data_IF_011160781758
#
_entry.id   IF_011160781758
#
_cell.length_a   1.000
_cell.length_b   1.000
_cell.length_c   1.000
_cell.angle_alpha   90.00
_cell.angle_beta   90.00
_cell.angle_gamma   90.00
#
_symmetry.space_group_name_H-M   'P 1'
#
loop_
_entity.id
_entity.type
_entity.pdbx_description
1 polymer ?
#
# COMPACT_ATOMS: atom_id res chain seq x y z
N UNK A 1 47.40 -41.24 -20.13
CA UNK A 1 46.30 -40.51 -19.89
C UNK A 1 46.86 -39.07 -20.38
N UNK A 2 46.08 -38.45 -21.92
CA UNK A 2 46.77 -37.26 -22.36
C UNK A 2 47.27 -35.83 -21.34
N UNK A 3 48.02 -35.46 -21.89
CA UNK A 3 48.89 -34.36 -20.94
C UNK A 3 47.73 -33.03 -20.48
N UNK A 4 46.87 -32.88 -21.25
CA UNK A 4 45.64 -32.05 -21.31
C UNK A 4 44.53 -32.80 -19.89
N UNK A 5 44.29 -33.96 -19.74
CA UNK A 5 43.47 -34.20 -19.01
C UNK A 5 44.23 -34.01 -17.52
N UNK A 6 45.53 -34.18 -17.31
CA UNK A 6 46.46 -34.49 -16.16
C UNK A 6 46.48 -32.97 -15.48
N UNK A 7 46.67 -31.95 -16.72
CA UNK A 7 46.91 -30.42 -16.03
C UNK A 7 45.00 -30.09 -16.24
N UNK A 8 44.12 -30.61 -16.62
CA UNK A 8 42.60 -30.06 -16.37
C UNK A 8 42.28 -30.64 -14.76
N UNK A 9 42.23 -32.23 -14.92
CA UNK A 9 42.41 -32.81 -13.38
C UNK A 9 43.45 -31.96 -12.13
N UNK A 10 44.46 -31.53 -12.52
CA UNK A 10 45.32 -30.68 -10.97
C UNK A 10 44.91 -29.47 -11.07
N UNK A 11 44.21 -28.54 -11.83
CA UNK A 11 43.04 -27.61 -11.61
C UNK A 11 41.62 -27.72 -11.07
N UNK A 12 41.21 -28.85 -11.44
CA UNK A 12 40.10 -28.85 -10.70
C UNK A 12 40.32 -29.64 -9.10
N UNK A 13 41.08 -30.59 -9.17
CA UNK A 13 41.59 -30.58 -7.78
C UNK A 13 41.86 -29.37 -6.79
N UNK A 14 42.53 -28.45 -7.37
CA UNK A 14 43.18 -27.21 -6.44
C UNK A 14 42.02 -26.26 -5.96
N UNK A 15 41.00 -26.47 -7.19
CA UNK A 15 39.30 -25.81 -7.17
C UNK A 15 38.81 -26.58 -5.85
N UNK A 16 39.35 -28.14 -5.40
CA UNK A 16 38.25 -29.06 -4.75
C UNK A 16 38.84 -28.60 -3.12
N UNK A 17 40.19 -28.59 -2.98
CA UNK A 17 40.41 -27.87 -1.45
C UNK A 17 40.40 -26.86 -1.63
N UNK A 18 39.87 -25.48 -2.16
CA UNK A 18 39.09 -24.65 -1.24
C UNK A 18 37.98 -24.75 -0.49
N UNK A 19 38.26 -25.09 0.58
CA UNK A 19 37.31 -24.98 2.18
C UNK A 19 37.09 -23.44 1.53
N UNK A 20 35.50 -23.35 1.93
CA UNK A 20 35.41 -21.98 2.13
C UNK A 20 35.59 -21.37 3.92
N UNK A 21 36.59 -20.52 3.77
CA UNK A 21 37.20 -19.98 4.53
C UNK A 21 36.66 -18.87 4.80
N UNK A 22 35.60 -19.06 5.92
CA UNK A 22 35.24 -18.51 6.32
C UNK A 22 35.94 -16.77 6.76
N UNK A 23 35.46 -15.69 6.19
CA UNK A 23 36.25 -14.83 6.23
C UNK A 23 37.38 -14.41 7.41
N UNK A 24 38.49 -14.70 7.65
CA UNK A 24 39.79 -14.15 8.29
C UNK A 24 40.06 -12.93 7.40
N UNK A 25 39.49 -11.88 8.39
CA UNK A 25 40.24 -10.82 8.39
C UNK A 25 41.55 -10.82 8.65
N UNK A 26 41.98 -10.46 7.79
CA UNK A 26 43.98 -10.72 7.52
C UNK A 26 44.60 -9.29 8.75
N UNK A 27 44.69 -9.45 9.58
CA UNK A 27 45.47 -8.49 10.43
C UNK A 27 46.27 -7.61 10.26
N UNK A 28 46.99 -8.20 9.56
CA UNK A 28 48.24 -7.28 8.82
C UNK A 28 48.71 -7.71 7.38
N UNK A 29 48.03 -6.70 6.16
CA UNK A 29 49.03 -6.65 5.18
C UNK A 29 50.11 -6.49 4.60
N UNK A 30 50.58 -7.20 3.99
CA UNK A 30 52.31 -6.89 3.67
C UNK A 30 52.03 -5.43 3.26
N UNK A 31 53.15 -4.37 3.66
CA UNK A 31 53.62 -3.20 2.54
C UNK A 31 54.37 -3.10 1.61
N UNK A 32 53.65 -2.96 0.40
CA UNK A 32 54.33 -3.01 -1.03
C UNK A 32 54.50 -1.70 -0.97
N UNK A 33 55.89 -1.16 -1.99
CA UNK A 33 56.18 -0.17 -2.07
C UNK A 33 55.17 0.67 -3.14
N UNK A 34 54.22 1.39 -3.00
CA UNK A 34 53.40 2.03 -3.84
C UNK A 34 51.76 2.13 -3.36
N UNK A 35 51.57 1.17 -2.53
CA UNK A 35 50.29 0.53 -1.85
C UNK A 35 49.98 0.97 -0.99
N UNK A 36 48.59 1.32 -0.42
CA UNK A 36 48.49 1.91 0.81
C UNK A 36 47.90 0.51 1.25
N UNK A 37 48.42 -0.07 2.47
CA UNK A 37 47.98 -1.53 3.59
C UNK A 37 46.75 -0.67 4.29
N UNK A 38 45.58 -1.96 3.87
CA UNK A 38 44.19 -1.83 4.64
C UNK A 38 44.83 -1.66 6.30
N UNK A 39 44.35 -0.87 7.27
CA UNK A 39 44.20 -0.75 8.99
C UNK A 39 43.16 -1.16 9.38
N UNK A 40 43.56 -1.65 10.76
CA UNK A 40 42.07 -1.94 11.77
C UNK A 40 41.56 -1.15 12.10
N UNK A 41 41.95 0.30 12.22
CA UNK A 41 41.19 1.34 12.25
C UNK A 41 40.38 1.62 10.95
N UNK A 42 40.05 1.34 10.42
CA UNK A 42 39.73 1.79 8.98
C UNK A 42 37.99 2.36 9.43
N UNK A 43 37.33 2.62 10.21
CA UNK A 43 36.15 2.92 10.29
C UNK A 43 35.62 4.01 8.87
N UNK A 44 34.45 3.63 8.47
CA UNK A 44 33.69 4.91 7.42
C UNK A 44 33.89 4.14 6.06
N UNK A 45 33.33 5.44 5.02
CA UNK A 45 33.01 5.26 3.62
C UNK A 45 34.29 5.09 2.90
N UNK A 46 35.35 5.54 3.27
CA UNK A 46 36.71 5.14 2.96
C UNK A 46 37.22 4.06 3.08
N UNK A 47 36.51 2.79 3.53
CA UNK A 47 37.33 1.57 3.83
C UNK A 47 37.59 0.63 2.47
N UNK A 48 36.33 0.39 1.63
CA UNK A 48 35.91 -0.14 0.82
C UNK A 48 37.20 0.21 -0.73
N UNK A 49 36.85 1.01 -0.91
CA UNK A 49 37.85 1.62 -1.62
C UNK A 49 39.27 1.19 -1.36
N UNK A 50 39.68 1.27 -0.31
CA UNK A 50 41.27 1.20 -0.06
C UNK A 50 41.65 -0.46 -0.16
N UNK A 51 40.99 -1.33 0.79
CA UNK A 51 40.55 -2.94 0.02
C UNK A 51 40.57 -3.17 -1.64
N UNK A 52 40.04 -2.57 -1.93
CA UNK A 52 40.14 -2.97 -3.65
C UNK A 52 40.98 -2.08 -4.02
N UNK A 53 41.68 -1.50 -3.93
CA UNK A 53 42.54 -0.73 -4.61
C UNK A 53 44.10 -1.67 -3.75
N UNK A 54 43.69 -1.69 -3.06
CA UNK A 54 45.13 -2.88 -2.74
C UNK A 54 45.31 -4.02 -3.18
N UNK A 55 44.20 -4.92 -3.35
CA UNK A 55 43.74 -5.76 -3.90
C UNK A 55 44.30 -6.00 -5.62
N UNK A 56 43.59 -5.02 -6.30
CA UNK A 56 43.75 -4.78 -7.72
C UNK A 56 45.25 -4.52 -7.52
N UNK A 57 46.00 -3.74 -6.94
CA UNK A 57 47.54 -3.53 -6.98
C UNK A 57 48.01 -4.36 -6.75
N UNK A 58 48.17 -5.15 -5.79
CA UNK A 58 48.86 -6.48 -5.19
C UNK A 58 48.62 -7.65 -6.48
N UNK A 59 47.76 -7.50 -7.38
CA UNK A 59 47.56 -8.96 -8.34
C UNK A 59 47.90 -8.50 -9.57
N UNK A 60 48.77 -6.70 -10.09
CA UNK A 60 49.32 -6.70 -10.94
C UNK A 60 51.04 -6.79 -10.44
N UNK A 61 50.88 -6.66 -9.24
CA UNK A 61 52.62 -7.40 -8.46
C UNK A 61 53.00 -8.72 -8.99
N UNK A 62 51.91 -9.29 -8.89
CA UNK A 62 51.91 -10.51 -8.86
C UNK A 62 51.94 -11.31 -9.76
N UNK A 63 51.29 -10.46 -10.73
CA UNK A 63 50.90 -10.88 -12.20
C UNK A 63 53.01 -10.48 -13.02
N UNK A 64 53.24 -9.29 -12.59
CA UNK A 64 54.50 -8.59 -13.54
C UNK A 64 55.45 -9.85 -12.51
N UNK A 65 55.28 -10.25 -11.31
CA UNK A 65 56.35 -11.39 -10.90
C UNK A 65 56.78 -12.38 -11.39
N UNK A 66 55.10 -13.18 -11.52
CA UNK A 66 55.08 -14.65 -12.66
C UNK A 66 55.70 -14.18 -14.39
N UNK A 67 55.39 -13.11 -14.75
CA UNK A 67 55.44 -12.84 -16.15
C UNK A 67 57.45 -12.61 -15.74
N UNK A 68 57.84 -11.85 -15.08
CA UNK A 68 59.55 -12.20 -14.74
C UNK A 68 59.87 -13.51 -14.97
N UNK A 69 59.31 -14.65 -13.80
CA UNK A 69 59.85 -16.29 -13.19
C UNK A 69 59.89 -16.71 -15.14
N UNK A 70 59.00 -16.40 -15.24
CA UNK A 70 58.49 -17.37 -16.77
C UNK A 70 59.20 -16.67 -17.78
N UNK A 71 59.98 -15.49 -17.85
CA UNK A 71 60.76 -14.63 -19.08
C UNK A 71 61.99 -15.60 -18.16
N UNK A 72 62.40 -15.40 -17.25
CA UNK A 72 63.82 -16.51 -16.64
C UNK A 72 64.12 -17.56 -16.76
N UNK A 73 63.21 -18.17 -17.20
CA UNK A 73 62.81 -19.38 -17.07
C UNK A 73 63.42 -20.19 -18.55
N UNK A 74 62.27 -19.40 -19.43
CA UNK A 74 62.32 -19.32 -20.92
C UNK A 74 63.70 -19.00 -21.18
N UNK A 75 64.30 -17.79 -20.68
CA UNK A 75 65.28 -17.47 -21.59
C UNK A 75 66.61 -18.13 -20.66
N UNK A 76 66.44 -19.41 -19.89
CA UNK A 76 67.67 -20.10 -19.39
C UNK A 76 67.30 -21.42 -20.45
N UNK A 77 66.22 -21.95 -20.25
CA UNK A 77 65.63 -22.55 -21.35
C UNK A 77 66.16 -22.77 -22.89
N UNK A 78 66.44 -21.68 -23.36
CA UNK A 78 66.83 -21.36 -24.94
C UNK A 78 68.06 -21.24 -24.62
N UNK A 79 69.05 -20.39 -23.95
CA UNK A 79 70.15 -20.73 -24.20
C UNK A 79 70.46 -22.33 -23.49
N UNK A 80 70.18 -22.80 -22.64
CA UNK A 80 70.64 -24.61 -22.39
C UNK A 80 70.13 -25.22 -23.83
N UNK A 81 69.25 -24.92 -24.92
CA UNK A 81 68.83 -25.98 -25.58
C UNK A 81 69.46 -26.57 -27.02
N UNK A 82 70.73 -25.85 -26.85
CA UNK A 82 71.83 -26.29 -28.19
C UNK A 82 71.48 -26.38 -29.58
N UNK A 83 71.67 -27.71 -29.38
CA UNK A 83 71.08 -27.57 -31.16
C UNK A 83 69.78 -28.38 -31.25
N UNK A 84 68.66 -28.73 -30.16
CA UNK A 84 67.36 -29.50 -29.96
C UNK A 84 66.53 -28.71 -30.58
N UNK A 85 65.72 -28.64 -31.54
CA UNK A 85 65.19 -27.79 -32.09
C UNK A 85 63.15 -27.67 -31.26
N UNK A 86 63.22 -28.62 -30.67
CA UNK A 86 62.08 -28.88 -29.95
C UNK A 86 61.92 -27.64 -28.47
N UNK A 87 63.13 -28.26 -28.26
CA UNK A 87 63.38 -27.27 -26.86
C UNK A 87 63.35 -26.22 -27.00
N UNK A 88 64.28 -25.24 -27.99
CA UNK A 88 64.21 -24.42 -28.95
C UNK A 88 62.69 -23.39 -28.95
N UNK A 89 62.15 -24.34 -29.17
CA UNK A 89 60.63 -24.33 -29.91
C UNK A 89 59.88 -23.36 -28.62
N UNK A 90 60.03 -24.77 -27.53
CA UNK A 90 59.19 -24.41 -26.14
C UNK A 90 59.27 -23.45 -25.48
N UNK A 91 60.96 -23.22 -25.52
CA UNK A 91 61.24 -22.16 -24.38
C UNK A 91 60.82 -20.91 -25.50
N UNK A 92 60.66 -20.27 -26.73
CA UNK A 92 60.28 -19.49 -27.40
C UNK A 92 58.78 -19.03 -27.06
N UNK A 93 57.90 -20.43 -27.16
CA UNK A 93 56.47 -20.04 -27.03
C UNK A 93 56.31 -19.67 -25.22
N UNK A 94 57.21 -19.72 -24.76
CA UNK A 94 56.74 -19.80 -23.13
C UNK A 94 57.29 -18.17 -22.74
N UNK A 95 58.19 -17.65 -23.60
CA UNK A 95 58.66 -16.26 -24.10
C UNK A 95 57.49 -15.51 -24.40
N UNK A 96 56.80 -15.93 -25.68
CA UNK A 96 55.78 -15.28 -26.36
C UNK A 96 54.84 -15.31 -25.38
N UNK A 97 54.27 -16.32 -24.80
CA UNK A 97 53.25 -16.46 -23.90
C UNK A 97 53.26 -15.39 -22.42
N UNK A 98 54.45 -15.30 -21.64
CA UNK A 98 54.08 -14.49 -20.97
C UNK A 98 54.53 -13.11 -20.88
N UNK A 99 54.88 -12.51 -22.22
CA UNK A 99 55.08 -11.28 -23.30
C UNK A 99 53.50 -11.18 -23.27
N UNK A 100 52.81 -11.86 -24.28
CA UNK A 100 51.41 -11.44 -24.27
C UNK A 100 50.66 -11.62 -23.50
N UNK A 101 50.92 -12.08 -22.00
CA UNK A 101 50.01 -12.30 -20.63
C UNK A 101 50.57 -10.54 -19.96
N UNK A 102 51.44 -10.40 -20.28
CA UNK A 102 52.04 -9.16 -19.54
C UNK A 102 50.77 -7.72 -20.44
N UNK A 103 50.91 -7.79 -21.81
CA UNK A 103 50.37 -6.87 -22.62
C UNK A 103 49.30 -6.68 -22.19
N UNK A 104 48.33 -8.29 -22.12
CA UNK A 104 46.94 -8.15 -22.09
C UNK A 104 46.48 -7.97 -20.48
N UNK A 105 47.52 -8.00 -19.55
CA UNK A 105 47.44 -7.47 -18.22
C UNK A 105 47.55 -5.86 -17.98
N UNK A 106 48.49 -5.20 -19.23
CA UNK A 106 48.59 -3.66 -18.50
C UNK A 106 47.87 -3.39 -19.56
N UNK A 107 47.05 -3.79 -20.74
CA UNK A 107 46.12 -3.20 -21.31
C UNK A 107 45.06 -3.10 -20.95
N UNK A 108 44.56 -4.32 -19.85
CA UNK A 108 43.32 -3.94 -19.13
C UNK A 108 43.12 -2.79 -18.31
N UNK A 109 44.59 -2.78 -17.43
CA UNK A 109 44.53 -1.94 -16.08
C UNK A 109 44.62 -0.57 -17.10
N UNK A 110 45.27 0.07 -18.67
CA UNK A 110 44.94 1.07 -18.85
C UNK A 110 43.39 1.51 -19.48
N UNK A 111 42.49 0.32 -19.55
CA UNK A 111 41.37 0.52 -20.60
C UNK A 111 40.37 1.07 -19.24
N UNK A 112 40.88 -0.12 -17.90
CA UNK A 112 40.08 0.16 -17.34
C UNK A 112 40.16 1.96 -16.60
N UNK A 113 41.42 1.92 -16.56
CA UNK A 113 41.55 3.40 -16.01
C UNK A 113 41.27 4.44 -16.73
N UNK A 114 40.94 4.02 -18.21
CA UNK A 114 40.84 5.18 -19.25
C UNK A 114 39.22 5.82 -19.64
N UNK A 115 38.69 4.28 -19.09
CA UNK A 115 37.01 4.39 -19.38
C UNK A 115 36.22 4.92 -17.93
N UNK A 116 36.98 4.55 -16.74
CA UNK A 116 36.73 5.42 -15.33
C UNK A 116 38.18 5.30 -14.59
N UNK A 117 38.23 6.01 -14.21
CA UNK A 117 39.64 5.79 -13.05
C UNK A 117 38.57 5.38 -11.95
N UNK A 118 37.53 5.58 -11.72
CA UNK A 118 36.74 5.02 -10.61
C UNK A 118 36.81 3.57 -10.20
N UNK A 119 37.06 2.89 -10.94
CA UNK A 119 36.94 1.26 -10.99
C UNK A 119 38.84 1.07 -10.40
N UNK A 120 39.23 1.71 -10.41
CA UNK A 120 40.62 1.61 -9.77
C UNK A 120 40.66 1.87 -8.57
N UNK A 121 40.49 3.12 -8.40
CA UNK A 121 40.27 4.23 -7.36
C UNK A 121 38.77 4.54 -6.75
N UNK A 122 37.52 3.82 -6.15
CA UNK A 122 36.54 3.91 -6.28
C UNK A 122 36.31 4.76 -5.07
N UNK A 123 35.56 6.21 -5.87
CA UNK A 123 35.54 7.17 -5.15
C UNK A 123 33.93 6.88 -4.47
N UNK A 124 33.54 6.45 -3.16
CA UNK A 124 32.11 6.57 -2.78
C UNK A 124 31.38 8.29 -2.36
N UNK A 125 30.67 8.45 -2.84
CA UNK A 125 30.17 9.43 -2.73
C UNK A 125 29.09 9.03 -1.98
N UNK A 126 29.44 9.55 -0.23
CA UNK A 126 28.29 9.72 0.77
C UNK A 126 26.53 9.58 -0.02
N UNK A 127 25.61 8.52 -0.13
CA UNK A 127 24.74 8.91 -0.98
C UNK A 127 23.81 10.21 0.20
N UNK A 128 23.27 11.18 -0.79
CA UNK A 128 22.42 12.02 -0.19
C UNK A 128 21.65 11.30 0.85
N UNK A 129 21.57 12.16 1.72
CA UNK A 129 20.62 11.38 3.18
C UNK A 129 19.48 11.05 2.80
N UNK A 130 19.13 9.21 2.71
CA UNK A 130 18.20 8.94 1.72
C UNK A 130 16.76 8.94 3.12
N UNK A 131 15.92 9.69 2.44
CA UNK A 131 14.18 9.91 3.17
C UNK A 131 14.31 8.36 3.42
N UNK A 132 13.55 8.28 5.16
CA UNK A 132 13.15 6.75 5.66
C UNK A 132 13.53 6.68 6.90
N UNK A 133 12.84 6.12 7.82
CA UNK A 133 13.01 5.84 9.07
C UNK A 133 13.68 5.01 9.64
N UNK A 134 14.58 6.07 10.47
CA UNK A 134 15.39 5.50 11.46
C UNK A 134 15.23 5.21 13.05
N UNK A 135 16.03 4.59 12.95
CA UNK A 135 16.44 4.54 14.91
C UNK A 135 17.17 4.99 15.06
N UNK A 136 17.16 5.82 16.67
CA UNK A 136 18.06 6.98 16.76
C UNK A 136 18.39 7.27 17.99
N UNK A 137 19.88 7.71 18.51
CA UNK A 137 19.78 7.77 20.03
C UNK A 137 20.78 9.08 20.23
N UNK A 138 19.93 10.00 19.14
CA UNK A 138 20.03 11.35 19.00
C UNK A 138 21.48 11.81 18.16
N UNK A 139 23.15 10.81 18.32
CA UNK A 139 24.08 10.55 17.54
C UNK A 139 24.11 10.61 16.45
N UNK A 140 23.68 9.06 16.36
CA UNK A 140 23.89 8.30 15.06
C UNK A 140 22.25 7.78 14.71
N UNK A 141 22.42 7.28 13.16
CA UNK A 141 20.68 6.73 12.82
C UNK A 141 20.82 5.42 12.31
N UNK A 142 19.96 4.79 12.69
CA UNK A 142 20.41 3.10 11.44
C UNK A 142 18.78 2.89 11.16
N UNK A 143 18.87 2.14 9.87
CA UNK A 143 17.60 1.94 9.22
C UNK A 143 16.75 1.30 10.47
N UNK A 144 15.90 1.65 10.34
CA UNK A 144 14.22 0.95 11.31
C UNK A 144 13.78 0.11 9.91
N UNK A 145 13.67 -1.06 10.70
CA UNK A 145 12.64 -2.21 10.37
C UNK A 145 11.08 -1.49 10.35
N UNK A 146 10.72 -2.18 8.88
CA UNK A 146 8.88 -2.03 8.96
C UNK A 146 8.03 -2.25 10.30
N UNK A 147 8.63 -3.54 10.56
CA UNK A 147 7.94 -4.36 11.71
C UNK A 147 9.51 -4.95 12.52
N UNK A 148 9.31 -4.56 14.05
CA UNK A 148 10.13 -5.38 14.75
C UNK A 148 9.24 -5.80 16.02
N UNK A 149 8.76 -7.71 15.95
CA UNK A 149 8.61 -8.21 16.58
C UNK A 149 8.99 -8.33 18.29
N UNK A 150 9.95 -7.72 18.51
CA UNK A 150 10.72 -7.70 20.03
C UNK A 150 11.86 -6.12 19.80
N UNK A 151 11.15 -5.18 20.93
CA UNK A 151 12.15 -3.89 20.85
C UNK A 151 13.42 -3.98 21.53
N UNK A 152 13.30 -5.53 21.93
CA UNK A 152 14.87 -6.28 22.87
C UNK A 152 15.71 -6.16 21.62
N UNK A 153 15.54 -6.58 20.29
CA UNK A 153 16.20 -6.69 19.60
C UNK A 153 17.22 -5.63 18.91
N UNK A 154 16.23 -4.13 18.89
CA UNK A 154 17.49 -2.81 18.74
C UNK A 154 18.33 -2.50 19.45
N UNK A 155 19.79 -2.34 18.76
CA UNK A 155 20.90 -1.94 19.65
C UNK A 155 20.48 -0.79 20.65
N UNK A 156 21.04 -1.10 22.35
CA UNK A 156 21.29 -0.39 22.94
C UNK A 156 20.91 1.46 22.94
N UNK A 157 20.72 1.79 23.41
CA UNK A 157 20.58 3.43 23.07
C UNK A 157 19.57 4.06 21.95
N UNK A 158 19.48 2.98 21.22
CA UNK A 158 18.00 3.57 19.76
C UNK A 158 16.74 2.86 19.95
N UNK A 159 16.59 4.02 21.20
CA UNK A 159 14.81 3.27 21.14
C UNK A 159 13.55 4.61 20.73
N UNK A 160 14.50 5.27 19.67
CA UNK A 160 13.41 6.33 18.89
C UNK A 160 13.48 6.01 17.48
N UNK A 161 12.57 6.00 17.23
CA UNK A 161 11.99 6.11 15.80
C UNK A 161 12.13 7.66 15.23
N UNK A 162 12.95 8.02 14.05
CA UNK A 162 13.24 9.05 13.71
C UNK A 162 12.11 9.05 12.05
N UNK A 163 11.71 10.32 11.09
CA UNK A 163 11.12 9.80 10.27
C UNK A 163 11.94 11.00 9.44
N UNK A 164 12.63 10.78 9.03
CA UNK A 164 14.17 11.77 8.27
C UNK A 164 13.27 11.52 6.65
N UNK A 165 13.02 13.30 5.95
CA UNK A 165 13.26 13.27 4.82
C UNK A 165 14.13 13.88 3.97
N UNK A 166 14.80 13.45 2.75
CA UNK A 166 15.38 14.41 1.92
C UNK A 166 15.25 15.90 1.87
N UNK A 167 16.12 16.73 2.19
CA UNK A 167 16.03 18.10 2.99
C UNK A 167 15.74 19.21 1.69
N UNK A 168 14.47 19.52 2.06
CA UNK A 168 14.05 20.64 0.94
C UNK A 168 14.98 22.04 1.59
N UNK A 169 15.54 22.45 0.95
CA UNK A 169 16.38 23.72 1.12
C UNK A 169 15.60 24.91 2.31
N UNK A 170 14.17 24.02 2.75
CA UNK A 170 14.05 24.73 3.69
C UNK A 170 12.94 24.21 4.68
N UNK A 171 13.81 22.98 5.06
CA UNK A 171 14.09 22.62 6.02
C UNK A 171 12.36 21.84 6.34
N UNK A 172 11.71 21.88 6.01
CA UNK A 172 10.35 21.53 5.80
C UNK A 172 9.83 20.15 5.40
N UNK A 173 10.42 19.13 5.27
CA UNK A 173 10.65 18.18 4.33
C UNK A 173 8.87 17.35 4.17
N UNK A 174 8.51 17.66 3.06
CA UNK A 174 7.24 17.41 2.36
C UNK A 174 7.24 15.70 2.56
N UNK A 175 5.91 14.86 3.16
CA UNK A 175 6.52 13.85 3.16
C UNK A 175 4.97 12.85 3.98
N UNK A 176 4.77 11.89 2.84
CA UNK A 176 3.41 11.19 3.79
C UNK A 176 3.49 10.74 5.14
N UNK A 177 2.35 11.02 5.92
CA UNK A 177 2.42 11.07 7.13
C UNK A 177 2.95 9.15 7.60
N UNK A 178 3.81 9.19 8.78
CA UNK A 178 4.14 7.84 9.33
C UNK A 178 3.17 7.57 10.28
N UNK A 179 2.85 5.86 10.45
CA UNK A 179 1.89 5.44 11.30
C UNK A 179 2.78 4.42 11.71
N UNK A 180 2.79 4.70 12.92
CA UNK A 180 3.42 3.93 14.11
C UNK A 180 2.35 3.24 15.07
N UNK A 181 2.45 2.27 15.18
CA UNK A 181 2.15 1.32 15.53
C UNK A 181 2.55 -0.04 16.87
N UNK A 182 2.57 0.70 18.21
CA UNK A 182 3.42 0.46 19.32
C UNK A 182 1.90 -0.42 19.83
N UNK A 183 2.79 -1.63 19.94
CA UNK A 183 2.13 -2.65 21.06
C UNK A 183 2.77 -3.14 22.31
N UNK A 184 2.48 -3.16 23.13
CA UNK A 184 2.67 -3.16 24.95
C UNK A 184 3.62 -4.66 24.90
N UNK A 185 2.99 -5.66 24.21
CA UNK A 185 3.81 -6.37 24.04
C UNK A 185 4.67 -7.03 23.12
N UNK A 186 5.49 -8.10 22.87
CA UNK A 186 6.53 -8.84 21.66
C UNK A 186 5.51 -8.82 20.98
N UNK A 187 5.55 -9.96 19.82
CA UNK A 187 4.95 -10.40 18.75
C UNK A 187 3.65 -9.65 17.85
N UNK A 188 3.84 -8.25 18.28
CA UNK A 188 2.73 -7.33 17.85
C UNK A 188 0.79 -7.72 18.50
N UNK A 189 1.44 -8.05 19.76
CA UNK A 189 0.25 -8.08 21.06
C UNK A 189 -0.31 -7.44 21.87
N UNK A 190 -1.42 -7.46 22.44
CA UNK A 190 -1.77 -5.94 22.82
C UNK A 190 -2.19 -6.72 24.47
N UNK A 191 -2.34 -6.18 25.18
CA UNK A 191 -2.64 -6.30 27.23
C UNK A 191 -4.04 -7.84 26.99
N UNK A 192 -4.45 -7.53 25.93
CA UNK A 192 -5.66 -8.86 25.66
C UNK A 192 -5.74 -8.61 24.64
N UNK A 193 -6.88 -9.67 24.41
CA UNK A 193 -7.48 -10.42 23.04
C UNK A 193 -7.91 -9.33 22.18
N UNK A 194 -8.51 -8.20 22.66
CA UNK A 194 -9.23 -6.69 22.08
C UNK A 194 -8.45 -5.74 22.06
N UNK A 195 -6.60 -6.32 22.30
CA UNK A 195 -5.27 -5.28 21.88
C UNK A 195 -5.85 -4.01 22.65
N UNK A 196 -5.64 -4.57 23.91
CA UNK A 196 -6.01 -3.01 24.83
C UNK A 196 -4.56 -2.58 24.62
N UNK A 197 -4.35 -0.96 25.11
CA UNK A 197 -2.82 -1.23 25.16
C UNK A 197 -2.02 -0.07 24.03
N UNK A 198 -2.73 -0.79 22.56
CA UNK A 198 -1.87 -0.66 21.54
C UNK A 198 -2.63 0.62 21.13
N UNK A 199 -1.18 1.79 20.65
CA UNK A 199 -1.26 2.74 20.42
C UNK A 199 -1.07 3.32 18.97
N UNK A 200 -1.75 4.02 17.83
CA UNK A 200 -1.32 4.23 16.64
C UNK A 200 -0.80 5.70 16.50
N UNK A 201 0.28 6.00 16.51
CA UNK A 201 0.34 7.56 16.37
C UNK A 201 1.22 7.74 14.83
N UNK A 202 0.54 9.19 14.78
CA UNK A 202 0.37 9.86 13.13
C UNK A 202 2.02 10.46 13.33
N UNK A 203 2.94 10.55 12.41
CA UNK A 203 4.43 11.08 12.80
C UNK A 203 4.59 11.78 11.31
N UNK A 204 4.59 13.34 11.38
CA UNK A 204 5.27 14.05 10.35
C UNK A 204 6.58 14.28 9.86
N UNK A 205 7.03 14.49 8.70
CA UNK A 205 8.43 14.57 8.55
C UNK A 205 9.28 15.30 9.28
N UNK A 206 10.16 14.52 9.56
CA UNK A 206 11.00 15.36 10.76
C UNK A 206 10.31 15.36 12.25
N UNK A 207 9.32 14.21 12.72
CA UNK A 207 9.10 14.05 13.52
C UNK A 207 9.98 12.64 14.47
N UNK A 208 10.42 12.58 15.85
CA UNK A 208 10.51 11.38 16.60
C UNK A 208 9.34 11.28 17.27
N UNK A 209 9.58 9.33 17.63
CA UNK A 209 8.67 8.80 17.99
C UNK A 209 9.71 7.80 19.01
N UNK A 210 9.26 8.17 20.76
CA UNK A 210 10.26 7.38 21.94
C UNK A 210 9.43 6.11 21.48
N UNK A 211 9.91 4.51 21.89
CA UNK A 211 9.56 3.52 21.81
C UNK A 211 9.32 2.73 22.94
N UNK A 212 9.61 3.89 23.98
CA UNK A 212 9.21 3.44 25.59
C UNK A 212 8.21 2.79 25.97
N UNK A 213 7.92 1.51 26.43
CA UNK A 213 6.87 1.06 27.03
C UNK A 213 6.02 0.27 26.02
N UNK A 214 6.93 0.26 24.77
CA UNK A 214 6.23 -1.17 23.58
C UNK A 214 7.26 -2.26 23.93
N UNK A 215 6.39 -2.81 23.74
CA UNK A 215 7.37 -4.27 23.45
C UNK A 215 7.35 -4.93 21.74
N UNK A 216 6.79 -4.32 20.62
CA UNK A 216 7.06 -4.63 19.91
C UNK A 216 6.52 -3.50 18.69
N UNK A 217 6.56 -2.89 17.15
CA UNK A 217 6.18 -2.00 16.93
C UNK A 217 5.76 -2.40 15.23
N UNK A 218 4.57 -1.81 14.30
CA UNK A 218 4.68 -1.71 13.27
C UNK A 218 4.97 -0.20 12.34
N UNK A 219 4.93 0.28 11.41
CA UNK A 219 5.21 1.29 10.91
C UNK A 219 5.08 0.69 9.26
N UNK A 220 4.27 2.07 8.80
CA UNK A 220 4.04 2.28 7.70
C UNK A 220 3.43 3.53 7.05
N UNK A 221 3.99 4.27 5.73
CA UNK A 221 3.08 5.18 5.08
C UNK A 221 1.76 5.35 5.04
N UNK A 222 1.12 6.51 5.41
CA UNK A 222 -0.10 6.58 5.58
C UNK A 222 -0.80 6.89 3.78
N UNK A 223 -1.63 5.91 3.19
CA UNK A 223 -2.41 6.02 1.80
C UNK A 223 -4.18 6.43 1.88
N UNK A 224 -4.18 6.94 1.15
CA UNK A 224 -5.24 7.58 0.82
C UNK A 224 -6.39 6.02 0.96
N UNK A 225 -7.59 5.93 1.56
CA UNK A 225 -8.53 5.14 1.68
C UNK A 225 -9.24 4.76 3.37
N UNK A 226 -10.10 3.48 3.51
CA UNK A 226 -10.36 3.20 4.75
C UNK A 226 -9.74 2.76 5.79
N UNK A 227 -9.75 3.06 7.07
CA UNK A 227 -8.92 2.62 7.72
C UNK A 227 -10.20 2.05 9.28
N UNK A 228 -10.20 1.17 10.05
CA UNK A 228 -10.72 0.62 10.73
C UNK A 228 -10.30 0.46 12.34
N UNK A 229 -10.80 0.59 13.50
CA UNK A 229 -10.82 1.14 14.65
C UNK A 229 -11.11 0.20 15.39
N UNK A 230 -10.72 0.02 16.60
CA UNK A 230 -11.25 -1.20 18.06
C UNK A 230 -11.94 -0.19 18.47
N UNK A 231 -11.72 1.14 18.88
CA UNK A 231 -12.30 1.97 19.43
C UNK A 231 -12.81 3.22 18.78
N UNK A 232 -13.38 3.92 19.98
CA UNK A 232 -14.03 5.30 19.57
C UNK A 232 -13.41 6.29 19.03
N UNK A 233 -13.30 7.58 17.84
CA UNK A 233 -13.17 8.58 17.58
C UNK A 233 -11.53 8.36 17.21
N UNK A 234 -11.34 6.72 16.58
CA UNK A 234 -10.06 6.41 15.74
C UNK A 234 -8.95 6.48 16.64
N UNK A 235 -9.31 5.69 17.68
CA UNK A 235 -8.49 5.32 18.77
C UNK A 235 -8.18 4.06 18.99
N UNK A 236 -7.12 3.41 19.56
CA UNK A 236 -6.63 1.98 20.06
C UNK A 236 -5.86 1.13 18.84
N UNK A 237 -6.23 -0.14 18.41
CA UNK A 237 -5.25 -0.52 17.27
C UNK A 237 -6.08 -0.31 16.24
N UNK A 238 -5.56 0.18 15.09
CA UNK A 238 -6.10 0.89 13.62
C UNK A 238 -5.72 -0.62 12.59
N UNK A 239 -6.09 -0.51 11.41
CA UNK A 239 -6.06 -1.64 10.50
C UNK A 239 -4.96 -1.28 9.55
N UNK A 240 -4.73 -1.85 8.53
CA UNK A 240 -3.93 -1.26 6.60
C UNK A 240 -5.06 -0.48 6.39
N UNK A 241 -4.87 -0.07 5.47
CA UNK A 241 -5.49 1.09 4.18
C UNK A 241 -6.15 -0.33 3.67
N UNK A 242 -7.69 0.05 3.73
CA UNK A 242 -8.62 -1.01 3.05
C UNK A 242 -9.49 0.30 1.23
N UNK A 243 -9.23 -1.11 0.43
CA UNK A 243 -9.89 -0.15 -0.60
C UNK A 243 -10.77 -0.61 -1.58
N UNK A 244 -10.86 -1.73 -0.94
CA UNK A 244 -12.10 -2.29 -1.88
C UNK A 244 -13.27 -3.02 -0.83
N UNK A 245 -14.49 -3.57 -1.31
CA UNK A 245 -15.34 -4.23 -0.56
C UNK A 245 -14.84 -5.68 0.07
N UNK A 246 -15.18 -5.70 1.19
CA UNK A 246 -15.25 -6.90 2.32
C UNK A 246 -16.44 -7.97 2.86
N UNK A 247 -16.51 -8.96 1.88
CA UNK A 247 -18.08 -9.15 2.11
C UNK A 247 -17.94 -9.81 3.35
N UNK A 248 -16.80 -10.14 3.87
CA UNK A 248 -16.12 -10.36 5.67
C UNK A 248 -15.00 -9.64 5.88
N UNK A 249 -14.83 -9.01 7.07
CA UNK A 249 -14.01 -8.53 7.20
C UNK A 249 -13.39 -9.41 8.25
N UNK A 250 -11.74 -9.13 8.05
CA UNK A 250 -10.98 -10.20 8.87
C UNK A 250 -10.53 -9.96 10.30
N UNK A 251 -10.15 -11.23 11.45
CA UNK A 251 -9.74 -10.53 12.27
C UNK A 251 -8.61 -9.44 12.50
N UNK A 252 -8.48 -8.88 13.39
CA UNK A 252 -9.11 -9.19 14.86
C UNK A 252 -10.72 -8.16 14.70
N UNK A 253 -10.50 -7.35 13.52
CA UNK A 253 -11.63 -6.25 13.55
C UNK A 253 -13.58 -6.82 12.91
N UNK A 254 -13.46 -7.85 12.83
CA UNK A 254 -14.77 -8.34 12.29
C UNK A 254 -15.73 -8.25 13.77
N UNK A 255 -16.94 -7.60 13.50
CA UNK A 255 -17.72 -7.36 14.41
C UNK A 255 -17.03 -6.29 15.57
N UNK A 256 -16.11 -6.08 15.64
CA UNK A 256 -15.21 -5.33 16.71
C UNK A 256 -14.96 -3.92 15.98
N UNK A 257 -14.93 -3.44 14.83
CA UNK A 257 -14.73 -2.06 14.71
C UNK A 257 -15.97 -1.16 15.63
N UNK A 258 -15.29 -0.20 16.02
CA UNK A 258 -15.99 1.18 16.81
C UNK A 258 -15.74 2.08 16.11
N UNK A 259 -14.53 2.77 15.38
CA UNK A 259 -15.05 3.49 14.43
C UNK A 259 -14.02 3.23 13.43
N UNK A 260 -13.90 4.32 12.12
CA UNK A 260 -13.75 4.24 10.97
C UNK A 260 -13.11 5.97 10.55
N UNK A 261 -12.20 5.36 10.05
CA UNK A 261 -11.39 6.93 9.57
C UNK A 261 -11.21 6.31 7.80
N UNK A 262 -11.46 7.98 7.26
CA UNK A 262 -11.54 7.81 5.80
C UNK A 262 -10.99 9.03 5.35
N UNK A 263 -9.84 8.03 4.71
CA UNK A 263 -8.39 9.33 3.65
C UNK A 263 -8.88 9.60 2.73
N UNK A 264 -8.97 10.90 2.58
CA UNK A 264 -8.82 11.11 0.54
C UNK A 264 -7.22 12.35 0.51
N UNK A 265 -7.37 11.97 -1.04
CA UNK A 265 -5.98 12.60 -1.35
C UNK A 265 -6.44 13.24 -2.99
N UNK A 266 -6.41 14.67 -3.04
CA UNK A 266 -6.26 15.30 -4.41
C UNK A 266 -5.12 15.14 -5.11
N UNK A 267 -3.74 15.10 -4.65
CA UNK A 267 -2.99 15.08 -5.39
C UNK A 267 -3.26 13.58 -6.09
N UNK A 268 -3.39 12.32 -5.36
CA UNK A 268 -3.50 11.13 -6.02
C UNK A 268 -4.82 11.02 -6.73
N UNK A 269 -5.85 11.73 -6.70
CA UNK A 269 -7.50 12.12 -7.15
C UNK A 269 -7.93 10.91 -6.63
N UNK A 270 -7.56 10.13 -5.19
CA UNK A 270 -8.39 9.41 -4.38
C UNK A 270 -9.31 10.15 -3.61
N UNK A 271 -10.34 9.55 -3.55
CA UNK A 271 -11.65 9.89 -2.74
C UNK A 271 -12.35 8.60 -2.09
N UNK A 272 -12.55 8.07 -1.07
CA UNK A 272 -13.47 7.14 -0.67
C UNK A 272 -14.71 7.39 0.10
N UNK A 273 -15.49 6.32 0.40
CA UNK A 273 -16.32 6.54 0.49
C UNK A 273 -16.40 5.17 1.44
N UNK A 274 -17.95 4.70 2.01
CA UNK A 274 -18.60 3.11 2.58
C UNK A 274 -19.44 2.92 3.02
N UNK A 275 -20.07 1.87 3.10
CA UNK A 275 -21.80 1.67 3.68
C UNK A 275 -21.32 0.24 4.59
N UNK A 276 -21.11 0.30 5.46
CA UNK A 276 -20.83 -1.05 6.65
C UNK A 276 -22.37 -1.77 7.46
N UNK A 277 -22.23 -2.80 7.36
CA UNK A 277 -23.25 -3.64 7.43
C UNK A 277 -22.98 -4.94 8.67
N UNK A 278 -24.00 -5.30 9.17
CA UNK A 278 -23.80 -5.84 10.15
C UNK A 278 -23.58 -7.82 10.15
N UNK A 279 -24.28 -8.32 8.76
CA UNK A 279 -23.40 -9.44 8.93
C UNK A 279 -22.79 -9.53 7.52
N UNK A 280 -21.66 -10.70 7.64
CA UNK A 280 -21.29 -11.10 6.36
C UNK A 280 -22.26 -10.93 5.07
N UNK A 281 -21.64 -11.11 3.50
CA UNK A 281 -21.99 -10.71 2.60
C UNK A 281 -23.28 -9.93 2.26
N UNK A 282 -22.89 -8.15 3.24
CA UNK A 282 -23.38 -7.44 2.84
C UNK A 282 -25.07 -7.36 3.70
N UNK A 283 -25.19 -7.90 4.07
CA UNK A 283 -26.85 -8.14 4.94
C UNK A 283 -26.92 -7.66 6.58
N UNK A 284 -27.59 -8.19 6.92
CA UNK A 284 -28.48 -7.50 8.56
C UNK A 284 -28.54 -5.70 8.31
N UNK A 285 -28.74 -5.25 9.31
CA UNK A 285 -28.62 -3.94 10.08
C UNK A 285 -27.61 -3.44 8.95
N UNK A 286 -27.42 -2.03 8.30
CA UNK A 286 -26.33 -1.23 7.79
C UNK A 286 -26.34 0.31 8.71
N UNK A 287 -25.06 1.28 8.36
CA UNK A 287 -25.01 2.74 8.36
C UNK A 287 -25.31 3.00 6.97
N UNK A 288 -25.89 4.47 7.13
CA UNK A 288 -26.09 5.15 5.78
C UNK A 288 -24.35 5.38 5.46
N UNK A 289 -24.27 5.46 3.94
CA UNK A 289 -23.85 5.99 3.08
C UNK A 289 -22.56 6.87 3.96
N UNK A 290 -21.58 6.70 3.91
CA UNK A 290 -20.33 7.72 4.49
C UNK A 290 -19.40 8.23 3.60
N UNK A 291 -18.95 9.74 3.08
CA UNK A 291 -18.01 9.67 2.36
C UNK A 291 -17.48 10.85 2.66
N UNK A 292 -16.63 11.78 2.80
CA UNK A 292 -15.45 12.53 3.30
C UNK A 292 -15.67 13.75 2.04
N UNK A 293 -16.73 15.17 1.44
CA UNK A 293 -16.81 15.46 0.65
C UNK A 293 -15.74 17.13 0.94
N UNK A 294 -14.26 16.51 1.36
CA UNK A 294 -13.08 17.60 0.69
C UNK A 294 -11.88 16.54 0.92
N UNK A 295 -11.03 17.10 0.55
CA UNK A 295 -9.52 16.63 0.52
C UNK A 295 -9.38 16.67 2.41
N UNK A 296 -8.22 15.21 2.54
CA UNK A 296 -7.48 15.41 3.89
C UNK A 296 -8.60 13.83 4.86
N UNK A 297 -8.87 14.02 5.70
CA UNK A 297 -9.18 12.87 6.60
C UNK A 297 -10.70 13.34 7.47
N UNK A 298 -11.36 12.27 7.90
CA UNK A 298 -12.35 12.22 8.50
C UNK A 298 -12.49 11.24 9.61
N UNK A 299 -12.67 11.03 10.95
CA UNK A 299 -12.60 10.40 11.64
C UNK A 299 -14.52 10.04 12.13
N UNK A 300 -14.88 8.90 11.78
CA UNK A 300 -16.69 8.13 12.15
C UNK A 300 -16.80 7.30 13.02
N UNK A 301 -16.98 7.61 14.14
CA UNK A 301 -17.80 6.54 15.14
C UNK A 301 -19.15 5.25 14.40
N UNK A 302 -18.97 4.42 14.59
CA UNK A 302 -19.93 3.43 14.07
C UNK A 302 -20.75 2.60 14.98
N UNK A 303 -22.08 2.87 14.91
CA UNK A 303 -22.96 2.84 15.91
C UNK A 303 -23.82 1.19 15.93
N UNK A 304 -23.01 0.10 14.61
CA UNK A 304 -23.49 -1.15 14.29
C UNK A 304 -22.46 -2.13 14.46
N UNK A 305 -22.30 -3.54 15.01
CA UNK A 305 -21.45 -4.69 14.93
C UNK A 305 -20.95 -4.65 13.24
N UNK A 306 -19.76 -4.22 12.64
CA UNK A 306 -19.58 -4.45 11.69
C UNK A 306 -18.92 -5.88 11.18
N UNK A 307 -19.89 -6.63 10.50
CA UNK A 307 -19.18 -7.59 9.86
C UNK A 307 -18.75 -7.94 8.13
N UNK A 308 -19.39 -6.91 7.30
CA UNK A 308 -19.00 -6.65 6.25
C UNK A 308 -19.11 -5.12 5.59
N UNK A 309 -18.89 -4.73 4.64
CA UNK A 309 -18.75 -3.17 4.14
C UNK A 309 -18.36 -3.12 2.71
N UNK A 310 -19.14 -2.47 2.12
CA UNK A 310 -18.76 -1.70 0.63
C UNK A 310 -17.92 -0.76 0.58
N UNK A 311 -16.79 -0.58 0.24
CA UNK A 311 -15.29 0.18 0.11
C UNK A 311 -15.86 1.08 -1.65
N UNK A 312 -16.04 2.49 -1.81
CA UNK A 312 -16.14 2.92 -3.29
C UNK A 312 -15.42 3.94 -2.99
N UNK A 313 -14.43 4.53 -4.26
CA UNK A 313 -14.02 5.55 -4.93
C UNK A 313 -15.04 6.60 -5.27
N UNK A 314 -15.35 7.42 -5.12
CA UNK A 314 -16.27 9.16 -5.78
C UNK A 314 -15.11 9.80 -6.71
N UNK A 315 -15.59 10.67 -7.07
CA UNK A 315 -15.18 11.55 -8.17
C UNK A 315 -14.57 12.81 -7.57
N UNK A 316 -14.47 13.20 -6.26
CA UNK A 316 -14.13 13.86 -5.62
C UNK A 316 -14.65 15.66 -6.01
N UNK A 317 -14.22 16.29 -5.61
CA UNK A 317 -14.81 18.13 -5.34
C UNK A 317 -14.81 18.56 -6.85
N UNK A 318 -15.24 19.13 -6.55
CA UNK A 318 -16.02 20.55 -8.22
C UNK A 318 -16.77 19.80 -9.05
N UNK A 319 -16.52 19.45 -10.68
CA UNK A 319 -16.95 19.36 -11.36
C UNK A 319 -16.91 17.76 -12.24
N UNK A 320 -16.44 17.04 -11.45
CA UNK A 320 -15.99 16.02 -11.46
C UNK A 320 -16.95 14.68 -12.15
N UNK A 321 -17.93 14.61 -11.18
CA UNK A 321 -19.12 14.49 -11.54
C UNK A 321 -19.67 13.81 -12.55
N UNK A 322 -19.03 15.27 -13.21
CA UNK A 322 -19.87 15.24 -14.97
C UNK A 322 -19.52 13.50 -15.86
N UNK A 323 -18.09 13.50 -15.12
CA UNK A 323 -17.46 11.68 -15.91
C UNK A 323 -18.29 10.66 -15.68
N UNK A 324 -19.04 11.01 -14.67
CA UNK A 324 -19.87 9.76 -14.09
C UNK A 324 -20.90 9.06 -14.87
N UNK A 325 -21.20 10.16 -16.11
CA UNK A 325 -22.20 9.20 -17.46
C UNK A 325 -23.34 10.15 -17.10
N UNK A 326 -24.26 9.40 -17.39
CA UNK A 326 -25.97 9.93 -18.00
C UNK A 326 -26.85 10.10 -16.48
N UNK A 327 -26.78 9.31 -15.64
CA UNK A 327 -27.56 8.92 -14.65
C UNK A 327 -28.33 8.13 -13.72
N UNK A 328 -29.15 7.78 -13.38
CA UNK A 328 -30.07 6.32 -12.97
C UNK A 328 -31.10 6.41 -13.14
N UNK A 329 -32.19 5.71 -14.22
CA UNK A 329 -33.52 5.11 -13.61
C UNK A 329 -34.48 4.44 -13.08
N UNK A 330 -35.19 4.34 -12.46
CA UNK A 330 -35.65 3.75 -11.20
C UNK A 330 -37.38 3.56 -12.61
N UNK A 331 -37.45 2.25 -11.95
CA UNK A 331 -39.00 1.35 -13.05
C UNK A 331 -39.85 0.73 -11.84
N UNK A 332 -40.95 1.47 -11.93
CA UNK A 332 -42.14 0.49 -11.09
C UNK A 332 -42.08 -0.84 -11.26
N UNK A 333 -41.70 -1.61 -12.50
CA UNK A 333 -41.95 -3.05 -12.77
C UNK A 333 -40.50 -3.80 -12.61
N UNK A 334 -40.48 -5.23 -12.39
CA UNK A 334 -39.25 -5.47 -12.90
C UNK A 334 -38.55 -5.35 -14.57
N UNK A 335 -37.45 -5.39 -15.20
CA UNK A 335 -37.09 -5.22 -16.51
C UNK A 335 -37.15 -4.26 -17.49
N UNK A 336 -37.99 -2.64 -16.02
CA UNK A 336 -38.26 -1.62 -16.61
C UNK A 336 -37.38 -1.18 -18.04
N UNK A 337 -36.30 -1.57 -18.67
CA UNK A 337 -35.52 -1.66 -19.71
C UNK A 337 -36.33 -2.11 -21.51
N UNK A 338 -36.80 -2.97 -20.82
CA UNK A 338 -37.55 -3.53 -22.01
C UNK A 338 -39.22 -4.26 -22.25
N UNK A 339 -39.57 -3.93 -21.08
CA UNK A 339 -41.06 -3.86 -20.56
C UNK A 339 -41.78 -2.65 -20.98
N UNK A 340 -42.67 -2.65 -22.17
CA UNK A 340 -43.34 -1.64 -22.25
C UNK A 340 -44.58 -1.30 -21.38
N UNK A 341 -44.62 -1.71 -19.82
CA UNK A 341 -45.36 -1.46 -19.29
C UNK A 341 -44.84 -0.61 -17.34
N UNK A 342 -43.54 -0.24 -17.76
CA UNK A 342 -43.18 -0.19 -16.50
C UNK A 342 -42.85 1.99 -16.64
N UNK A 343 -43.65 2.53 -15.42
CA UNK A 343 -43.45 3.57 -15.19
C UNK A 343 -41.73 4.02 -15.24
N UNK A 344 -41.48 5.38 -15.28
CA UNK A 344 -40.05 5.75 -14.77
C UNK A 344 -39.79 6.61 -14.47
N UNK A 345 -38.64 6.71 -13.12
CA UNK A 345 -38.18 8.23 -12.57
C UNK A 345 -36.80 8.20 -12.93
N UNK A 346 -36.48 9.70 -13.88
CA UNK A 346 -35.12 9.53 -14.33
C UNK A 346 -34.53 10.49 -13.84
N UNK A 347 -33.41 9.88 -13.06
CA UNK A 347 -32.62 10.96 -12.50
C UNK A 347 -31.23 11.38 -12.91
N UNK A 348 -31.18 12.51 -13.77
CA UNK A 348 -30.42 12.90 -14.81
C UNK A 348 -28.73 13.13 -13.41
N UNK A 349 -27.53 13.43 -14.45
CA UNK A 349 -26.59 13.62 -13.62
C UNK A 349 -26.65 15.21 -13.06
N UNK A 350 -27.30 16.03 -13.72
CA UNK A 350 -27.20 17.28 -13.00
C UNK A 350 -28.49 17.59 -12.16
N UNK A 351 -29.06 16.90 -11.69
CA UNK A 351 -30.08 16.32 -10.70
C UNK A 351 -29.19 15.99 -9.15
N UNK A 352 -28.31 14.62 -9.78
CA UNK A 352 -27.56 14.24 -8.57
C UNK A 352 -26.39 15.07 -8.42
N UNK A 353 -25.92 15.61 -9.12
CA UNK A 353 -24.76 16.72 -8.40
C UNK A 353 -23.71 16.53 -7.19
N UNK A 354 -23.00 15.49 -7.34
CA UNK A 354 -22.11 15.12 -6.14
C UNK A 354 -22.84 14.36 -5.47
N UNK A 355 -24.24 14.72 -5.12
CA UNK A 355 -25.15 13.73 -4.15
C UNK A 355 -26.43 13.76 -4.51
N UNK A 356 -27.17 12.75 -4.35
CA UNK A 356 -28.88 12.99 -4.42
C UNK A 356 -29.18 11.63 -3.01
N UNK A 357 -30.29 12.42 -2.62
CA UNK A 357 -31.29 11.88 -1.70
C UNK A 357 -32.61 12.09 -1.64
N UNK A 358 -33.33 11.01 -1.69
CA UNK A 358 -35.04 11.31 -1.62
C UNK A 358 -35.86 9.87 -0.81
N UNK A 359 -37.01 10.55 -0.61
CA UNK A 359 -38.13 9.32 -0.01
C UNK A 359 -38.52 8.89 -1.41
N UNK A 360 -38.76 7.46 -1.21
CA UNK A 360 -39.16 6.87 -2.60
C UNK A 360 -40.69 7.33 -2.69
N UNK A 361 -41.09 7.77 -2.12
CA UNK A 361 -42.93 8.14 -2.15
C UNK A 361 -42.86 9.81 -3.32
N UNK A 362 -41.67 10.19 -3.38
CA UNK A 362 -41.54 11.80 -4.10
C UNK A 362 -41.14 11.18 -5.52
N UNK A 363 -40.33 10.01 -5.50
CA UNK A 363 -39.63 9.63 -6.95
C UNK A 363 -40.98 9.43 -7.79
N UNK A 364 -41.96 10.20 -8.50
CA UNK A 364 -43.25 9.84 -9.05
C UNK A 364 -42.58 9.26 -10.42
N UNK A 365 -43.57 8.36 -10.83
CA UNK A 365 -42.60 7.82 -12.97
C UNK A 365 -43.54 8.32 -13.45
N UNK A 366 -42.84 8.54 -14.42
CA UNK A 366 -43.42 9.17 -16.04
C UNK A 366 -43.96 7.83 -16.56
N UNK A 367 -45.62 8.53 -17.36
CA UNK A 367 -45.52 7.14 -18.21
C UNK A 367 -45.81 8.10 -19.57
N UNK A 368 -45.32 8.65 -20.01
CA UNK A 368 -44.94 9.57 -21.10
C UNK A 368 -44.51 8.23 -22.29
N UNK A 369 -45.48 8.46 -23.30
CA UNK A 369 -45.11 7.40 -24.51
C UNK A 369 -45.62 5.63 -24.26
N UNK A 370 -46.29 5.53 -23.31
CA UNK A 370 -46.67 4.46 -22.38
C UNK A 370 -47.68 4.22 -22.41
N UNK A 371 -48.43 3.34 -23.42
CA UNK A 371 -49.69 2.90 -23.54
C UNK A 371 -50.09 1.70 -22.93
N UNK A 372 -50.66 2.36 -21.61
CA UNK A 372 -51.43 1.35 -20.29
C UNK A 372 -52.83 2.23 -19.71
N UNK A 373 -53.61 1.10 -19.47
CA UNK A 373 -54.78 1.81 -18.83
C UNK A 373 -54.50 2.45 -17.57
N UNK A 374 -54.72 3.58 -17.05
CA UNK A 374 -54.93 4.35 -15.86
C UNK A 374 -55.30 3.11 -14.32
N UNK A 375 -56.36 2.26 -14.79
CA UNK A 375 -56.16 1.52 -13.71
C UNK A 375 -55.05 0.84 -13.15
N UNK A 376 -54.12 0.77 -14.11
CA UNK A 376 -53.00 -0.38 -14.20
C UNK A 376 -51.90 0.81 -13.64
N UNK A 377 -51.66 2.21 -14.00
CA UNK A 377 -50.77 2.86 -13.57
C UNK A 377 -51.34 3.57 -12.22
N UNK A 378 -52.60 3.54 -11.59
CA UNK A 378 -52.97 4.14 -10.21
C UNK A 378 -52.42 3.34 -8.98
N UNK A 379 -51.73 1.76 -9.06
CA UNK A 379 -51.32 1.27 -7.84
C UNK A 379 -49.25 1.61 -8.00
N UNK A 380 -48.97 2.16 -9.19
CA UNK A 380 -47.67 2.37 -9.64
C UNK A 380 -47.29 3.77 -9.77
N UNK A 381 -48.00 4.48 -9.27
CA UNK A 381 -47.36 5.98 -8.88
C UNK A 381 -46.23 6.57 -8.16
N UNK A 382 -45.56 5.72 -7.43
CA UNK A 382 -43.67 6.51 -7.30
C UNK A 382 -42.96 4.54 -6.88
N UNK A 383 -42.23 4.94 -6.90
CA UNK A 383 -40.93 4.12 -6.35
C UNK A 383 -41.21 3.08 -4.61
N UNK A 384 -41.52 4.02 -3.93
CA UNK A 384 -42.14 3.58 -2.66
C UNK A 384 -43.64 2.98 -2.65
N UNK A 385 -44.60 2.40 -3.63
CA UNK A 385 -45.62 2.01 -3.47
C UNK A 385 -45.37 0.52 -3.51
N UNK A 386 -45.95 0.00 -2.54
CA UNK A 386 -45.87 -1.35 -2.71
C UNK A 386 -46.90 -2.14 -3.37
N UNK A 387 -48.45 -1.17 -3.61
CA UNK A 387 -49.50 -1.70 -4.00
C UNK A 387 -48.80 -1.83 -5.73
N UNK A 388 -48.20 -1.94 -6.15
CA UNK A 388 -47.40 -2.28 -7.31
C UNK A 388 -47.42 -3.28 -7.97
N UNK A 389 -48.17 -3.96 -8.39
CA UNK A 389 -47.41 -5.49 -8.80
C UNK A 389 -46.16 -5.39 -9.05
N UNK A 390 -45.45 -4.64 -9.60
CA UNK A 390 -43.94 -4.95 -9.63
C UNK A 390 -43.32 -4.43 -9.20
N UNK A 391 -43.82 -4.19 -7.69
CA UNK A 391 -42.97 -3.72 -6.32
C UNK A 391 -41.47 -4.19 -5.87
N UNK A 392 -40.29 -4.12 -6.26
CA UNK A 392 -40.19 -2.73 -5.77
C UNK A 392 -39.39 -2.32 -7.02
N UNK A 393 -39.87 -3.07 -8.43
CA UNK A 393 -39.21 -2.46 -9.69
C UNK A 393 -37.75 -2.96 -9.97
N UNK A 394 -37.40 -2.16 -10.62
CA UNK A 394 -35.93 -1.92 -11.05
C UNK A 394 -34.71 -1.03 -11.36
N UNK A 395 -33.57 -1.23 -11.21
CA UNK A 395 -33.18 -0.01 -11.50
C UNK A 395 -32.00 0.07 -12.70
N UNK A 396 -31.78 1.27 -13.51
CA UNK A 396 -30.59 0.65 -14.30
C UNK A 396 -29.78 2.19 -14.03
N UNK A 397 -28.42 1.83 -13.80
CA UNK A 397 -27.08 2.23 -14.08
C UNK A 397 -26.79 3.04 -15.19
N UNK A 398 -26.78 4.09 -15.49
CA UNK A 398 -26.42 4.87 -16.72
C UNK A 398 -25.06 5.44 -16.91
N UNK A 399 -24.15 4.88 -16.33
CA UNK A 399 -22.80 5.37 -16.16
C UNK A 399 -21.93 4.75 -14.44
N UNK A 400 -21.14 5.31 -14.00
CA UNK A 400 -20.36 5.08 -12.81
C UNK A 400 -21.23 5.40 -11.81
N UNK A 401 -22.11 5.08 -11.15
CA UNK A 401 -23.44 5.72 -9.72
C UNK A 401 -23.49 4.56 -8.88
N UNK A 402 -22.97 4.74 -7.71
CA UNK A 402 -23.43 4.14 -6.31
C UNK A 402 -25.11 4.40 -6.30
N UNK A 403 -25.73 3.56 -6.49
CA UNK A 403 -26.73 3.21 -5.51
C UNK A 403 -27.36 2.56 -4.46
N UNK A 404 -27.91 3.48 -3.24
CA UNK A 404 -28.03 2.56 -1.94
C UNK A 404 -29.38 2.84 -1.65
N UNK A 405 -30.30 1.91 -1.48
CA UNK A 405 -31.39 1.95 -1.16
C UNK A 405 -31.67 1.51 0.23
N UNK A 406 -32.28 1.81 1.03
CA UNK A 406 -32.51 1.58 2.81
C UNK A 406 -33.89 1.52 2.90
N UNK A 407 -34.18 0.00 3.59
CA UNK A 407 -35.44 -0.89 3.46
C UNK A 407 -35.75 -0.80 5.19
N UNK A 408 -36.79 -0.93 5.84
CA UNK A 408 -37.08 -1.32 7.26
C UNK A 408 -38.33 -1.50 7.21
N UNK A 409 -38.29 -1.53 8.36
CA UNK A 409 -40.30 -2.02 8.84
C UNK A 409 -41.05 -0.80 9.22
N UNK A 410 -41.85 -0.33 9.21
CA UNK A 410 -42.41 1.08 9.74
C UNK A 410 -42.87 0.51 10.88
N UNK A 411 -41.81 1.14 12.01
CA UNK A 411 -42.34 1.32 13.47
C UNK A 411 -43.44 2.39 13.36
N UNK A 412 -44.64 2.62 14.38
CA UNK A 412 -45.28 3.60 14.48
C UNK A 412 -44.50 4.70 14.70
N UNK A 413 -44.52 5.94 14.49
CA UNK A 413 -44.02 7.37 15.11
C UNK A 413 -44.54 7.33 16.68
N UNK A 414 -43.41 7.96 17.51
CA UNK A 414 -43.39 7.68 18.59
C UNK A 414 -44.38 8.52 19.33
N UNK A 415 -45.10 7.76 20.24
CA UNK A 415 -46.53 8.27 20.79
C UNK A 415 -46.09 10.15 21.20
N UNK A 416 -47.16 10.93 20.68
CA UNK A 416 -46.86 12.07 20.41
C UNK A 416 -46.84 13.22 21.81
N UNK A 417 -45.64 13.55 22.33
CA UNK A 417 -44.98 13.62 23.40
C UNK A 417 -43.70 14.10 23.82
N UNK A 418 -43.18 13.81 23.53
CA UNK A 418 -41.44 14.21 23.55
C UNK A 418 -40.70 15.04 22.53
N UNK A 419 -41.78 15.54 21.22
CA UNK A 419 -40.88 16.63 20.49
C UNK A 419 -41.03 18.04 21.19
N UNK A 420 -40.19 18.46 21.66
CA UNK A 420 -40.13 20.50 21.76
C UNK A 420 -39.88 21.02 20.40
N UNK A 421 -40.82 21.71 19.89
CA UNK A 421 -41.17 23.00 19.31
C UNK A 421 -41.29 22.56 17.82
N UNK A 422 -41.69 23.64 16.95
CA UNK A 422 -41.93 23.11 15.25
C UNK A 422 -41.11 23.65 14.38
N UNK A 423 -39.70 23.33 15.13
CA UNK A 423 -38.59 23.30 13.71
C UNK A 423 -37.69 22.21 14.00
N UNK A 424 -38.10 20.93 14.00
CA UNK A 424 -37.48 19.64 14.17
C UNK A 424 -35.97 19.89 14.18
N UNK A 425 -35.58 20.92 15.25
CA UNK A 425 -34.11 20.00 15.75
C UNK A 425 -34.18 19.09 17.07
N UNK A 426 -34.06 18.29 16.28
CA UNK A 426 -33.06 17.54 17.87
C UNK A 426 -31.63 17.78 18.24
N UNK A 427 -31.37 18.05 19.23
CA UNK A 427 -29.94 18.37 19.74
C UNK A 427 -29.94 17.34 20.78
N UNK A 428 -28.48 16.69 20.49
CA UNK A 428 -28.01 15.68 21.19
C UNK A 428 -26.55 15.80 20.32
N UNK A 429 -25.54 16.44 21.08
CA UNK A 429 -24.13 16.50 20.55
C UNK A 429 -23.81 17.57 19.09
N UNK A 430 -22.48 17.99 19.06
CA UNK A 430 -22.16 19.13 17.93
C UNK A 430 -21.41 18.37 16.99
N UNK A 431 -22.31 17.31 16.28
CA UNK A 431 -21.21 16.96 14.98
C UNK A 431 -22.11 16.04 14.38
N UNK A 432 -23.49 15.81 14.20
CA UNK A 432 -24.09 14.84 13.42
C UNK A 432 -25.28 15.48 12.46
N UNK A 433 -24.54 15.05 11.27
CA UNK A 433 -25.18 15.67 10.49
C UNK A 433 -26.81 15.11 10.16
N UNK A 434 -27.55 16.15 9.79
CA UNK A 434 -29.41 15.87 9.80
C UNK A 434 -29.35 14.37 8.87
N UNK A 435 -30.27 13.58 10.24
CA UNK A 435 -31.00 12.16 9.30
C UNK A 435 -32.98 12.63 9.00
N UNK A 436 -33.13 12.50 8.63
CA UNK A 436 -34.65 12.91 8.60
C UNK A 436 -35.28 11.22 8.63
N UNK A 437 -36.69 11.44 9.79
CA UNK A 437 -37.53 10.40 10.46
C UNK A 437 -37.28 8.75 10.79
N UNK A 438 -36.95 8.66 11.67
CA UNK A 438 -37.76 7.30 12.04
C UNK A 438 -37.82 6.19 11.72
N UNK A 439 -36.98 5.34 11.14
CA UNK A 439 -37.30 3.67 11.28
C UNK A 439 -35.99 2.97 12.09
N UNK A 440 -36.72 1.50 12.05
CA UNK A 440 -36.01 0.94 13.67
C UNK A 440 -34.21 0.13 12.27
N UNK A 441 -33.98 -0.78 12.82
CA UNK A 441 -32.77 -1.74 12.10
C UNK A 441 -33.08 -1.57 10.62
N UNK A 442 -32.23 -0.54 9.97
CA UNK A 442 -32.03 0.10 8.36
C UNK A 442 -31.70 -1.09 7.80
N UNK A 443 -32.21 -1.69 6.53
CA UNK A 443 -31.34 -2.74 5.19
C UNK A 443 -30.72 -2.24 4.60
N UNK A 444 -29.74 -1.96 3.71
CA UNK A 444 -29.42 -1.06 3.06
C UNK A 444 -28.99 -2.63 1.78
N UNK A 445 -28.88 -1.74 -0.13
CA UNK A 445 -28.88 -2.56 -0.52
C UNK A 445 -27.80 -1.49 -1.88
N UNK A 446 -26.62 -2.19 -1.69
CA UNK A 446 -25.67 -1.17 -2.99
C UNK A 446 -25.35 -1.82 -4.11
N UNK A 447 -25.51 -0.66 -4.86
CA UNK A 447 -26.35 -1.21 -6.50
C UNK A 447 -25.11 -0.24 -6.89
N UNK A 448 -24.18 -1.17 -8.37
CA UNK A 448 -23.32 -0.33 -8.97
C UNK A 448 -23.68 -0.49 -10.68
N UNK A 449 -24.46 -1.25 -10.58
CA UNK A 449 -25.20 -1.40 -11.91
C UNK A 449 -26.51 -2.10 -11.80
N UNK A 450 -26.94 -1.73 -13.24
CA UNK A 450 -28.48 -2.19 -13.35
C UNK A 450 -28.91 -3.73 -12.56
N UNK A 451 -30.13 -2.90 -11.58
CA UNK A 451 -30.66 -4.40 -11.07
C UNK A 451 -31.94 -4.60 -11.62
N UNK A 452 -31.93 -5.58 -12.50
CA UNK A 452 -33.23 -5.96 -13.35
C UNK A 452 -34.95 -6.18 -12.80
N UNK A 453 -34.36 -7.16 -11.57
CA UNK A 453 -35.24 -7.12 -10.56
C UNK A 453 -34.88 -7.01 -8.94
N UNK A 454 -35.13 -5.99 -8.21
CA UNK A 454 -35.14 -5.84 -6.68
C UNK A 454 -35.49 -6.97 -6.34
N UNK A 455 -36.75 -7.74 -6.67
CA UNK A 455 -36.45 -9.11 -5.44
C UNK A 455 -35.49 -9.90 -5.35
N UNK A 456 -35.00 -9.84 -6.20
CA UNK A 456 -34.24 -11.14 -6.49
C UNK A 456 -32.61 -11.12 -5.50
N UNK A 457 -32.84 -9.53 -5.01
CA UNK A 457 -31.68 -8.88 -4.26
C UNK A 457 -31.96 -8.80 -2.79
N UNK A 458 -32.83 -9.58 -2.40
CA UNK A 458 -33.79 -9.38 -1.24
C UNK A 458 -34.63 -7.72 -1.02
N UNK A 459 -34.50 -6.92 -1.54
CA UNK A 459 -35.31 -5.48 -1.28
C UNK A 459 -36.57 -6.18 -1.43
N UNK A 460 -37.29 -5.07 -0.16
CA UNK A 460 -38.38 -4.98 -0.37
C UNK A 460 -39.37 -6.88 0.51
N UNK A 461 -38.38 -7.55 0.75
CA UNK A 461 -38.72 -9.10 1.48
C UNK A 461 -39.09 -8.33 2.99
N UNK A 462 -40.17 -9.66 3.50
CA UNK A 462 -40.36 -9.58 4.39
C UNK A 462 -41.14 -8.84 5.09
N UNK A 463 -41.94 -7.64 4.38
CA UNK A 463 -42.83 -6.17 4.31
C UNK A 463 -41.87 -5.04 5.04
N UNK A 464 -40.88 -5.22 4.63
CA UNK A 464 -39.68 -4.54 4.68
C UNK A 464 -40.17 -2.67 3.59
N UNK A 465 -39.93 -1.59 3.83
CA UNK A 465 -40.68 -0.73 2.85
C UNK A 465 -39.60 0.48 2.57
N UNK A 466 -38.82 0.08 1.57
CA UNK A 466 -37.86 1.07 0.76
C UNK A 466 -38.54 3.00 1.62
N UNK A 467 -37.85 3.44 2.18
CA UNK A 467 -37.83 4.81 2.58
C UNK A 467 -36.73 5.64 2.30
N UNK A 468 -35.65 5.19 1.89
CA UNK A 468 -34.92 6.42 1.20
C UNK A 468 -34.18 5.74 0.37
N UNK A 469 -33.50 6.99 -0.92
CA UNK A 469 -32.83 6.33 -1.60
C UNK A 469 -31.47 7.75 -1.97
N UNK A 470 -30.22 6.66 -1.80
CA UNK A 470 -28.91 7.46 -2.22
C UNK A 470 -28.56 7.47 -3.43
N UNK A 471 -28.16 8.55 -4.04
CA UNK A 471 -27.39 8.16 -5.33
C UNK A 471 -26.07 9.16 -5.25
N UNK A 472 -24.84 8.15 -5.68
CA UNK A 472 -23.65 9.01 -5.54
C UNK A 472 -22.85 9.13 -6.90
N UNK A 473 -21.94 9.75 -7.47
CA UNK A 473 -21.16 9.86 -8.75
C UNK A 473 -19.88 9.02 -8.20
N UNK A 474 -19.46 7.67 -9.02
CA UNK A 474 -18.52 7.26 -8.64
C UNK A 474 -17.47 6.89 -9.96
N UNK A 475 -16.40 6.67 -9.45
CA UNK A 475 -15.43 6.18 -10.03
C UNK A 475 -15.01 4.85 -10.49
#
# INVERSE_FOLDING_TARGET
>A
MPDSLKKFIIIVLLLWTASPVSALEIKDYPAIPGLVAPSENCTGSDCLPIYISYWVGLLIYAAGALAAMSLAVGGIQLIMSGENPENAGNAKDRVKGAILGLILTMSSFIILKTINPALITPILTPLPGVAGVFYTNNIEEKSAREAEPNTANIPEGFNTIFYKCSNQPDGAGTGPFLLIWKFPKINFQGNDENYNGVKVVKKTCGEKEPLSGSGSFKIAFETPGVYYFLEENCQGLMSGTNLSNQQKISEPFNDKIKSIRIVNSADSNSFFGFVAHEAPGFEGKCGSLRYLDRDGYVCLNVGIEVSSINIFQWNGFGENWKTSGSGVKFFGNPFGKTGLRAGAFVLTKEKINKFWTEDPKNMIFNYEGINIPEEEKAPCKNFGKEDCPGYPGSIQVLGDYLVVLYSGLSTNPCPVGQCLNTRNICVDEPNDFCLPRRYGAQHCYVFYKDAPNLKDTGVGAEGKKIFSVDVLPIK
#
